data_IF_440102257867
#
_entry.id   IF_440102257867
#
_cell.length_a   1.000
_cell.length_b   1.000
_cell.length_c   1.000
_cell.angle_alpha   90.00
_cell.angle_beta   90.00
_cell.angle_gamma   90.00
#
_symmetry.space_group_name_H-M   'P 1'
#
loop_
_entity.id
_entity.type
_entity.pdbx_description
1 polymer ?
#
# COMPACT_ATOMS: atom_id res chain seq x y z
N UNK A 1 5.10 -2.39 9.97
CA UNK A 1 4.72 -2.09 11.17
C UNK A 1 3.89 -0.87 10.67
N UNK A 2 2.50 -0.27 10.72
CA UNK A 2 2.15 0.55 10.64
C UNK A 2 2.79 2.23 11.18
N UNK A 3 3.07 2.35 12.60
CA UNK A 3 3.91 3.43 13.36
C UNK A 3 5.26 3.96 12.43
N UNK A 4 5.74 3.04 11.86
CA UNK A 4 6.89 3.16 11.07
C UNK A 4 6.91 3.68 9.75
N UNK A 5 5.38 3.66 9.20
CA UNK A 5 4.87 3.74 8.13
C UNK A 5 4.36 5.14 7.95
N UNK A 6 4.14 5.67 9.16
CA UNK A 6 3.32 6.60 9.20
C UNK A 6 4.59 8.15 9.76
N UNK A 7 5.92 7.58 9.94
CA UNK A 7 6.85 8.70 10.83
C UNK A 7 7.67 8.59 9.86
N UNK A 8 7.79 7.39 8.84
CA UNK A 8 8.89 7.72 7.15
C UNK A 8 7.86 8.62 6.31
N UNK A 9 6.53 8.55 6.34
CA UNK A 9 5.44 9.58 5.45
C UNK A 9 5.97 10.98 5.93
N UNK A 10 5.57 11.29 7.17
CA UNK A 10 6.03 12.18 8.10
C UNK A 10 7.50 12.98 7.87
N UNK A 11 8.23 12.39 7.80
CA UNK A 11 9.62 12.99 7.88
C UNK A 11 10.32 13.37 5.74
N UNK A 12 9.46 12.37 5.35
CA UNK A 12 9.15 12.38 4.01
C UNK A 12 8.47 13.74 3.22
N UNK A 13 7.11 14.61 3.95
CA UNK A 13 6.99 15.52 3.71
C UNK A 13 7.26 16.96 4.50
N UNK A 14 8.53 16.86 5.33
CA UNK A 14 8.83 18.18 5.72
C UNK A 14 9.61 18.18 4.89
N UNK A 15 10.70 17.62 4.49
CA UNK A 15 11.70 17.73 3.41
C UNK A 15 11.36 17.59 2.01
N UNK A 16 10.46 17.19 1.39
CA UNK A 16 9.32 16.73 0.08
C UNK A 16 8.65 17.42 0.08
N UNK A 17 7.58 18.83 -0.01
CA UNK A 17 6.39 18.60 0.33
C UNK A 17 4.84 18.01 -0.85
N UNK A 18 5.55 18.06 -1.87
CA UNK A 18 4.56 17.31 -3.06
C UNK A 18 5.81 15.92 -3.52
N UNK A 19 5.84 15.14 -3.05
CA UNK A 19 7.28 13.93 -3.95
C UNK A 19 5.85 13.16 -4.83
N UNK A 20 6.82 12.57 -5.43
CA UNK A 20 5.96 11.74 -6.78
C UNK A 20 5.97 10.48 -5.93
N UNK A 21 4.37 9.87 -6.21
CA UNK A 21 4.09 8.43 -5.79
C UNK A 21 5.06 7.47 -5.71
N UNK A 22 5.49 7.15 -7.18
CA UNK A 22 6.32 6.26 -7.09
C UNK A 22 7.95 6.33 -6.71
N UNK A 23 8.22 7.76 -6.05
CA UNK A 23 9.55 7.73 -5.27
C UNK A 23 9.52 7.55 -3.58
N UNK A 24 7.84 7.80 -3.47
CA UNK A 24 7.60 7.24 -2.08
C UNK A 24 7.86 5.85 -2.26
N UNK A 25 6.67 5.12 -3.04
CA UNK A 25 7.03 3.66 -2.71
C UNK A 25 8.13 3.06 -3.26
N UNK A 26 9.18 3.71 -4.04
CA UNK A 26 10.26 3.39 -3.89
C UNK A 26 11.03 2.80 -2.42
N UNK A 27 11.23 4.30 -2.02
CA UNK A 27 11.81 5.42 -1.09
C UNK A 27 11.14 3.64 0.07
N UNK A 28 10.15 3.70 0.58
CA UNK A 28 8.85 2.50 1.30
C UNK A 28 9.87 1.28 1.25
N UNK A 29 9.71 0.69 0.29
CA UNK A 29 9.81 -0.60 -0.61
C UNK A 29 11.63 -0.62 0.11
N UNK A 30 12.36 0.55 0.15
CA UNK A 30 13.69 0.41 0.74
C UNK A 30 14.02 0.38 1.98
N UNK A 31 13.22 0.91 2.69
CA UNK A 31 12.44 0.75 4.26
C UNK A 31 12.04 -0.20 4.70
N UNK A 32 11.92 -1.10 4.05
CA UNK A 32 11.03 -2.50 4.16
C UNK A 32 9.79 -2.28 4.46
N UNK A 33 8.92 -1.26 4.10
CA UNK A 33 7.54 -0.89 4.02
C UNK A 33 6.74 -1.54 2.87
N UNK A 34 5.86 -2.34 3.32
CA UNK A 34 5.15 -3.00 2.36
C UNK A 34 3.86 -1.53 1.80
N UNK A 35 3.47 -1.80 0.37
CA UNK A 35 2.55 -0.74 0.09
C UNK A 35 1.27 -1.16 0.95
N UNK A 36 0.89 -2.20 1.50
CA UNK A 36 -0.39 -2.24 2.22
C UNK A 36 -0.16 -1.19 3.12
N UNK A 37 0.76 -1.14 4.28
CA UNK A 37 1.10 -0.26 5.11
C UNK A 37 1.36 1.38 4.97
N UNK A 38 1.71 0.91 4.16
CA UNK A 38 1.81 2.38 3.73
C UNK A 38 0.67 3.32 2.73
N UNK A 39 -0.16 2.47 2.47
CA UNK A 39 -1.62 2.89 2.04
C UNK A 39 -2.47 3.22 3.18
N UNK A 40 -2.21 2.61 4.09
CA UNK A 40 -3.37 2.75 5.22
C UNK A 40 -2.42 4.12 6.37
N UNK A 41 -1.07 3.90 6.67
CA UNK A 41 -0.29 5.10 6.90
C UNK A 41 -0.64 6.65 6.16
N UNK A 42 -0.63 6.52 5.03
CA UNK A 42 -1.31 7.47 3.89
C UNK A 42 -2.65 8.11 4.09
N UNK A 43 -3.78 7.21 4.45
CA UNK A 43 -4.63 7.85 5.14
C UNK A 43 -5.09 8.25 6.43
N UNK A 44 -4.32 7.20 7.34
CA UNK A 44 -3.89 7.99 8.88
C UNK A 44 -3.47 9.15 8.56
N UNK A 45 -2.75 9.77 7.70
CA UNK A 45 -2.04 11.20 7.63
C UNK A 45 -3.11 12.10 6.44
N UNK A 46 -4.26 11.54 6.06
CA UNK A 46 -5.16 12.68 5.13
C UNK A 46 -4.59 12.99 3.79
N UNK A 47 -3.72 11.88 3.39
CA UNK A 47 -2.87 12.75 2.05
C UNK A 47 -3.26 11.95 0.85
N UNK A 48 -3.96 13.25 0.39
CA UNK A 48 -4.40 13.26 -1.19
C UNK A 48 -3.56 12.68 -2.44
N UNK A 49 -3.97 11.54 -3.23
CA UNK A 49 -2.98 11.90 -4.75
C UNK A 49 -3.42 12.13 -5.21
N UNK A 50 -3.23 12.85 -6.76
CA UNK A 50 -3.44 14.03 -6.97
C UNK A 50 -2.78 13.75 -8.73
N UNK A 51 -2.99 13.45 -10.21
CA UNK A 51 -2.58 13.08 -10.85
C UNK A 51 -1.88 14.37 -11.57
N UNK A 52 -0.88 14.56 -11.72
CA UNK A 52 -0.11 15.84 -12.40
C UNK A 52 -0.35 15.60 -14.32
N UNK A 53 -0.32 17.26 -14.86
CA UNK A 53 -0.45 17.24 -16.14
C UNK A 53 0.48 16.24 -16.85
N UNK A 54 1.55 16.23 -16.32
CA UNK A 54 2.91 15.17 -17.13
C UNK A 54 2.67 13.55 -16.98
N UNK A 55 1.26 13.07 -16.24
CA UNK A 55 0.80 11.79 -16.24
C UNK A 55 1.18 11.15 -14.87
N UNK A 56 2.41 12.14 -14.07
CA UNK A 56 2.73 11.08 -12.96
C UNK A 56 1.95 11.21 -11.59
N UNK A 57 1.62 10.58 -10.83
CA UNK A 57 0.49 10.71 -9.94
C UNK A 57 2.18 11.70 -8.12
N UNK A 58 1.65 12.24 -8.14
CA UNK A 58 2.09 12.76 -6.61
C UNK A 58 0.88 12.87 -5.83
N UNK A 59 1.69 12.98 -4.90
CA UNK A 59 0.94 13.08 -3.16
C UNK A 59 1.30 13.92 -2.50
N UNK A 60 0.12 14.74 -2.18
CA UNK A 60 0.07 16.40 -0.93
C UNK A 60 -0.77 15.82 0.53
N UNK A 61 -0.34 16.59 1.19
CA UNK A 61 -0.82 16.66 2.33
C UNK A 61 -1.92 17.87 2.52
N UNK A 62 -3.03 17.42 2.47
CA UNK A 62 -3.87 18.53 2.64
C UNK A 62 -3.54 18.88 4.20
N UNK A 63 -3.43 20.57 3.32
CA UNK A 63 -3.32 21.73 4.41
C UNK A 63 -4.54 21.91 5.23
N UNK A 64 -5.21 21.56 6.35
CA UNK A 64 -6.76 21.65 6.69
C UNK A 64 -7.36 23.16 6.18
N UNK A 65 -8.34 22.72 5.20
CA UNK A 65 -9.98 23.03 5.06
C UNK A 65 -10.57 22.03 3.90
N UNK A 66 -11.26 21.56 3.85
CA UNK A 66 -12.45 21.12 2.83
C UNK A 66 -11.84 20.83 1.61
N UNK A 67 -12.34 19.07 1.80
CA UNK A 67 -12.86 18.57 0.55
C UNK A 67 -12.94 17.04 0.73
N UNK A 68 -14.29 16.78 1.26
CA UNK A 68 -14.97 15.88 0.56
C UNK A 68 -14.84 14.48 -0.47
N UNK A 69 -14.84 13.44 -0.30
CA UNK A 69 -14.54 12.41 -1.42
C UNK A 69 -12.76 12.03 -2.04
N UNK A 70 -12.58 10.66 -1.31
CA UNK A 70 -12.01 9.99 -2.19
C UNK A 70 -12.36 8.81 -1.32
N UNK A 71 -13.62 8.14 -1.08
CA UNK A 71 -13.91 6.95 -0.67
C UNK A 71 -13.99 6.72 -2.59
N UNK A 72 -13.72 5.38 -2.66
CA UNK A 72 -14.15 4.49 -3.54
C UNK A 72 -12.96 4.54 -4.84
N UNK A 73 -12.46 2.77 -4.17
CA UNK A 73 -11.65 2.18 -5.41
C UNK A 73 -10.54 1.33 -5.61
N UNK A 74 -9.65 0.30 -5.81
CA UNK A 74 -10.50 -0.75 -5.75
C UNK A 74 -9.33 -1.87 -5.02
N UNK A 75 -10.31 -2.94 -4.69
CA UNK A 75 -9.56 -4.40 -4.67
C UNK A 75 -7.79 -4.66 -4.75
N UNK A 76 -7.44 -5.20 -3.57
CA UNK A 76 -6.78 -6.14 -3.49
C UNK A 76 -7.80 -7.22 -2.83
N UNK A 77 -8.25 -7.71 -4.00
CA UNK A 77 -9.43 -8.68 -4.48
C UNK A 77 -7.79 -9.87 -4.94
N UNK A 78 -7.38 -10.54 -3.97
CA UNK A 78 -7.05 -12.17 -4.19
C UNK A 78 -7.65 -12.61 -3.02
N UNK A 79 -8.83 -12.94 -2.58
CA UNK A 79 -9.56 -13.82 -2.44
C UNK A 79 -9.15 -15.13 -1.72
N UNK A 80 -9.40 -15.65 -0.72
CA UNK A 80 -9.05 -17.05 -0.01
C UNK A 80 -9.41 -17.98 -0.92
N UNK A 81 -8.95 -19.23 -0.44
CA UNK A 81 -9.66 -20.54 -0.50
C UNK A 81 -9.72 -21.64 -1.25
N UNK A 82 -9.51 -22.69 -0.53
CA UNK A 82 -9.58 -24.37 -0.68
C UNK A 82 -8.71 -24.97 -2.01
N UNK A 83 -8.98 -26.31 -1.46
CA UNK A 83 -9.35 -27.33 -0.92
C UNK A 83 -8.32 -28.23 -0.86
N UNK A 84 -7.20 -28.98 0.36
CA UNK A 84 -8.16 -29.98 0.95
C UNK A 84 -6.89 -31.47 0.11
N UNK A 85 -7.05 -32.48 0.90
CA UNK A 85 -6.91 -34.46 0.29
C UNK A 85 -5.44 -34.42 0.78
N UNK A 86 -5.85 -35.01 1.80
CA UNK A 86 -4.53 -36.18 1.96
C UNK A 86 -4.91 -36.94 1.33
N UNK A 87 -4.22 -37.95 0.89
CA UNK A 87 -4.25 -39.15 0.52
C UNK A 87 -2.86 -39.93 0.73
N UNK A 88 -3.02 -40.60 1.61
CA UNK A 88 -2.46 -41.93 2.29
C UNK A 88 -2.78 -43.14 1.51
N UNK A 89 -1.57 -43.84 0.88
CA UNK A 89 -1.97 -44.68 0.03
C UNK A 89 -1.06 -45.95 -0.31
N UNK A 90 -0.52 -47.01 0.40
CA UNK A 90 0.18 -47.58 0.43
C UNK A 90 -0.10 -48.72 -0.72
N UNK A 91 1.06 -48.99 -1.85
CA UNK A 91 0.73 -49.99 -2.47
C UNK A 91 2.33 -51.30 -2.78
N UNK A 92 1.80 -51.84 -1.46
CA UNK A 92 2.24 -53.65 -1.73
C UNK A 92 1.87 -53.89 -2.96
N UNK A 93 3.21 -54.32 -3.23
CA UNK A 93 3.76 -55.98 -4.26
C UNK A 93 2.57 -56.36 -5.61
N UNK A 94 3.70 -56.52 -6.83
CA UNK A 94 3.79 -57.94 -6.80
C UNK A 94 4.66 -58.21 -8.30
N UNK A 95 5.43 -59.36 -8.07
CA UNK A 95 6.06 -59.58 -9.24
C UNK A 95 7.41 -60.29 -8.87
#
# INVERSE_FOLDING_TARGET
NLQQAIEFLDGLFVDTPNPKAIDVLEKARRAGISEMTLRRAKTALGIVSKQHASGYWRWEKPEQESSDKSEKGVICKKADGQADGQADGQADGQG
#
